data_IF_327328994336
#
_entry.id   IF_327328994336
#
_cell.length_a   1.000
_cell.length_b   1.000
_cell.length_c   1.000
_cell.angle_alpha   90.00
_cell.angle_beta   90.00
_cell.angle_gamma   90.00
#
_symmetry.space_group_name_H-M   'P 1'
#
loop_
_entity.id
_entity.type
_entity.pdbx_description
1 polymer ?
#
# COMPACT_ATOMS: atom_id res chain seq x y z
N UNK A 1 4.74 -13.00 7.50
CA UNK A 1 4.66 -13.88 8.45
C UNK A 1 3.86 -13.22 9.68
N UNK A 2 3.30 -14.08 10.72
CA UNK A 2 2.37 -13.29 11.31
C UNK A 2 2.64 -12.49 12.76
N UNK A 3 3.67 -12.25 13.00
CA UNK A 3 4.24 -11.32 13.53
C UNK A 3 4.18 -9.54 12.62
N UNK A 4 4.64 -9.93 11.45
CA UNK A 4 4.59 -8.99 10.45
C UNK A 4 3.29 -8.17 10.53
N UNK A 5 2.22 -9.20 10.12
CA UNK A 5 0.80 -8.65 9.97
C UNK A 5 0.81 -7.65 11.45
N UNK A 6 0.49 -8.47 12.76
CA UNK A 6 0.51 -7.65 13.96
C UNK A 6 1.07 -6.49 13.84
N UNK A 7 2.31 -6.63 13.40
CA UNK A 7 3.14 -5.09 13.72
C UNK A 7 2.68 -4.45 12.58
N UNK A 8 1.97 -4.77 11.51
CA UNK A 8 1.52 -3.71 10.36
C UNK A 8 -0.10 -3.30 10.50
N UNK A 9 -0.59 -4.48 11.60
CA UNK A 9 -1.83 -3.96 12.36
C UNK A 9 -1.90 -2.94 13.51
N UNK A 10 -0.66 -2.90 14.11
CA UNK A 10 -0.12 -1.73 15.29
C UNK A 10 0.14 -0.12 14.21
N UNK A 11 0.48 -0.28 13.33
CA UNK A 11 0.89 0.89 12.85
C UNK A 11 -0.30 1.82 11.79
N UNK A 12 -1.26 0.55 11.45
CA UNK A 12 -2.62 1.08 11.13
C UNK A 12 -3.25 1.45 11.96
N UNK A 13 -3.54 0.91 12.99
CA UNK A 13 -4.35 1.58 14.59
C UNK A 13 -3.94 2.67 14.70
N UNK A 14 -2.28 2.73 14.71
CA UNK A 14 -1.73 4.16 15.63
C UNK A 14 -1.90 5.10 14.61
N UNK A 15 -2.72 5.35 13.11
CA UNK A 15 -2.41 6.49 11.95
C UNK A 15 -3.91 6.30 12.79
N UNK A 16 -4.69 6.12 12.84
CA UNK A 16 -5.95 5.67 12.62
C UNK A 16 -6.35 6.36 14.42
N UNK A 17 -5.42 6.21 15.16
CA UNK A 17 -6.12 6.71 16.49
C UNK A 17 -5.34 8.48 16.04
N UNK A 18 -4.01 8.53 15.59
CA UNK A 18 -3.46 10.24 15.19
C UNK A 18 -4.63 10.59 14.10
N UNK A 19 -5.33 10.10 14.26
CA UNK A 19 -6.53 11.55 12.84
C UNK A 19 -6.66 10.20 11.29
N UNK A 20 -5.76 9.88 10.97
CA UNK A 20 -5.45 9.18 9.40
C UNK A 20 -7.05 8.40 9.00
N UNK A 21 -7.78 9.13 7.73
CA UNK A 21 -9.03 8.54 7.46
C UNK A 21 -8.52 7.34 6.48
N UNK A 22 -7.68 7.87 5.29
CA UNK A 22 -7.49 7.71 4.00
C UNK A 22 -6.30 6.91 3.98
N UNK A 23 -6.39 5.45 3.70
CA UNK A 23 -4.99 5.07 3.19
C UNK A 23 -4.77 4.48 1.87
N UNK A 24 -4.09 4.14 1.22
CA UNK A 24 -3.37 3.92 0.21
C UNK A 24 -2.38 3.22 -0.03
N UNK A 25 -2.58 2.09 -1.06
CA UNK A 25 -1.95 0.37 -1.12
C UNK A 25 -1.87 0.60 -2.42
N UNK A 26 -0.14 0.42 -2.94
CA UNK A 26 -0.11 0.31 -4.15
C UNK A 26 -0.30 -1.49 -4.82
N UNK A 27 -1.16 -2.06 -4.07
CA UNK A 27 -1.82 -3.04 -4.86
C UNK A 27 -0.50 -4.38 -5.24
N UNK A 28 0.83 -4.44 -4.63
CA UNK A 28 1.87 -5.14 -4.89
C UNK A 28 1.30 -6.64 -4.12
N UNK A 29 1.68 -7.88 -4.33
CA UNK A 29 1.78 -9.33 -3.73
C UNK A 29 2.43 -8.74 -2.44
N UNK A 30 1.58 -9.92 -0.92
CA UNK A 30 2.11 -9.31 0.18
C UNK A 30 1.71 -8.29 0.57
N UNK A 31 2.56 -7.73 1.29
CA UNK A 31 2.42 -6.42 2.35
C UNK A 31 1.01 -5.65 1.91
N UNK A 32 1.06 -5.09 1.02
CA UNK A 32 0.62 -3.98 0.11
C UNK A 32 -1.27 -4.78 0.25
N UNK A 33 -1.46 -6.04 -0.25
CA UNK A 33 -2.51 -6.19 0.10
C UNK A 33 -2.79 -6.89 1.37
N UNK A 34 -2.09 -7.16 2.03
CA UNK A 34 -2.59 -7.29 3.47
C UNK A 34 -2.48 -6.41 4.41
N UNK A 35 -2.06 -4.95 3.90
CA UNK A 35 -2.61 -3.46 4.89
C UNK A 35 -4.25 -3.28 4.39
N UNK A 36 -4.47 -3.79 3.00
CA UNK A 36 -5.35 -3.31 2.95
C UNK A 36 -6.61 -4.60 3.25
N UNK A 37 -6.40 -5.35 3.61
CA UNK A 37 -6.83 -6.71 4.21
C UNK A 37 -7.26 -5.87 5.64
N UNK A 38 -6.28 -5.43 5.96
CA UNK A 38 -6.44 -4.98 7.28
C UNK A 38 -7.50 -3.33 7.49
N UNK A 39 -7.27 -2.76 6.55
CA UNK A 39 -8.54 -1.68 6.14
C UNK A 39 -9.73 -2.15 6.17
N UNK A 40 -10.12 -2.49 5.39
CA UNK A 40 -10.69 -3.31 5.06
C UNK A 40 -11.69 -4.02 6.04
N UNK A 41 -10.89 -4.47 6.71
CA UNK A 41 -11.52 -5.39 8.56
C UNK A 41 -12.24 -4.40 8.90
N UNK A 42 -10.84 -2.95 9.42
CA UNK A 42 -11.15 -2.06 10.18
C UNK A 42 -12.44 -1.41 10.10
N UNK A 43 -12.46 -1.21 8.55
CA UNK A 43 -13.99 -0.02 7.98
C UNK A 43 -15.32 -0.92 8.47
N UNK A 44 -15.28 -2.26 9.14
CA UNK A 44 -16.16 -2.18 9.13
C UNK A 44 -16.76 -1.96 10.85
N UNK A 45 -15.94 -1.47 11.63
CA UNK A 45 -15.96 -1.03 12.88
C UNK A 45 -15.81 0.70 12.48
N UNK A 46 -15.41 1.45 11.85
CA UNK A 46 -15.34 2.46 11.70
C UNK A 46 -15.46 2.89 10.23
N UNK A 47 -16.44 3.50 9.93
CA UNK A 47 -16.72 3.52 8.10
C UNK A 47 -16.42 4.75 7.63
N UNK A 48 -15.65 5.53 8.27
CA UNK A 48 -15.13 6.87 7.90
C UNK A 48 -13.67 6.70 7.25
N UNK A 49 -13.37 4.96 7.63
CA UNK A 49 -12.24 4.68 6.89
C UNK A 49 -12.55 4.63 5.54
N UNK A 50 -11.34 4.70 4.40
CA UNK A 50 -11.38 4.85 3.18
C UNK A 50 -10.24 3.84 2.67
N UNK A 51 -10.10 2.87 1.75
CA UNK A 51 -9.13 2.46 1.18
C UNK A 51 -9.26 3.20 -0.04
N UNK A 52 -8.34 3.58 -0.93
CA UNK A 52 -7.24 3.88 -1.81
C UNK A 52 -6.52 3.01 -2.61
N UNK A 53 -7.13 2.43 -3.99
CA UNK A 53 -5.89 1.19 -4.68
C UNK A 53 -5.20 2.03 -5.82
N UNK A 54 -3.74 2.07 -5.45
CA UNK A 54 -2.94 3.23 -6.82
C UNK A 54 -2.50 1.84 -7.76
N UNK A 55 -2.89 1.37 -8.39
CA UNK A 55 -2.40 0.19 -9.42
C UNK A 55 -0.95 1.21 -10.08
N UNK A 56 0.00 0.66 -10.47
CA UNK A 56 1.20 1.00 -11.63
C UNK A 56 0.53 1.03 -13.08
N UNK A 57 0.01 0.06 -13.32
CA UNK A 57 -0.53 -0.29 -15.37
C UNK A 57 -2.16 -1.54 -14.66
N UNK A 58 -2.77 -1.15 -15.98
CA UNK A 58 -3.61 -2.27 -15.85
C UNK A 58 -3.08 -3.67 -16.43
N UNK A 59 -3.74 -4.76 -15.52
CA UNK A 59 -3.14 -6.13 -15.89
C UNK A 59 -1.88 -6.68 -14.95
N UNK A 60 -1.19 -5.73 -14.05
CA UNK A 60 -0.34 -5.89 -13.52
C UNK A 60 -0.45 -7.24 -12.56
N UNK A 61 -1.45 -7.81 -12.11
CA UNK A 61 -2.05 -9.21 -11.33
C UNK A 61 -1.66 -10.25 -12.64
N UNK A 62 -1.60 -10.09 -13.65
CA UNK A 62 -1.76 -10.91 -15.14
C UNK A 62 -0.88 -12.45 -14.95
N UNK A 63 0.25 -12.28 -14.78
CA UNK A 63 0.92 -13.38 -14.39
C UNK A 63 1.09 -14.15 -12.94
N UNK A 64 0.87 -13.37 -12.43
CA UNK A 64 0.50 -13.56 -10.62
C UNK A 64 0.26 -15.08 -10.66
N UNK A 65 0.46 -15.45 -9.42
CA UNK A 65 -0.25 -17.20 -9.03
C UNK A 65 -1.66 -16.83 -8.97
N UNK A 66 -2.79 -17.80 -9.10
CA UNK A 66 -4.04 -17.94 -8.99
C UNK A 66 -4.49 -17.17 -7.30
N UNK A 67 -4.18 -17.85 -7.06
CA UNK A 67 -4.18 -17.13 -5.38
C UNK A 67 -4.29 -15.89 -4.68
N UNK A 68 -3.17 -15.22 -5.87
CA UNK A 68 -2.37 -13.72 -5.32
C UNK A 68 -3.48 -12.96 -6.87
N UNK A 69 -3.84 -13.45 -7.94
CA UNK A 69 -5.11 -12.60 -8.56
C UNK A 69 -6.47 -12.29 -7.93
N UNK A 70 -6.62 -13.64 -6.78
CA UNK A 70 -8.02 -13.46 -6.96
C UNK A 70 -7.87 -12.38 -5.20
N UNK A 71 -7.22 -12.70 -4.14
CA UNK A 71 -6.26 -11.34 -3.57
C UNK A 71 -6.97 -10.10 -4.04
N UNK A 72 -6.18 -9.79 -5.02
CA UNK A 72 -5.97 -8.46 -5.71
C UNK A 72 -7.50 -8.04 -6.21
N UNK A 73 -8.06 -8.83 -6.35
CA UNK A 73 -9.38 -8.74 -7.18
C UNK A 73 -10.21 -8.66 -5.81
N UNK A 74 -10.24 -9.42 -5.49
CA UNK A 74 -11.00 -8.99 -4.13
C UNK A 74 -10.68 -7.88 -3.28
N UNK A 75 -9.58 -7.29 -2.94
CA UNK A 75 -9.49 -5.86 -2.56
C UNK A 75 -9.87 -5.32 -3.56
N UNK A 76 -9.61 -5.07 -5.08
CA UNK A 76 -9.73 -4.13 -5.75
C UNK A 76 -11.36 -3.67 -5.72
N UNK A 77 -11.79 -5.11 -5.72
CA UNK A 77 -13.47 -4.19 -5.49
C UNK A 77 -14.22 -4.11 -4.51
N UNK A 78 -13.24 -3.99 -2.97
CA UNK A 78 -13.73 -3.94 -1.76
C UNK A 78 -13.56 -2.23 -1.79
N UNK A 79 -12.50 -1.90 -2.58
CA UNK A 79 -11.89 -0.07 -2.41
C UNK A 79 -12.95 0.45 -2.58
N UNK A 80 -12.74 1.92 -1.85
CA UNK A 80 -13.46 3.25 -2.12
C UNK A 80 -12.80 3.50 -3.35
N UNK A 81 -12.06 3.63 -3.43
CA UNK A 81 -10.96 4.29 -4.67
C UNK A 81 -10.28 3.61 -5.34
N UNK A 82 -10.03 3.67 -7.01
CA UNK A 82 -9.19 2.49 -7.43
C UNK A 82 -8.42 3.74 -9.02
N UNK A 83 -7.12 4.22 -8.46
CA UNK A 83 -6.42 5.00 -9.39
C UNK A 83 -5.44 4.32 -9.94
N UNK A 84 -5.61 4.17 -11.50
CA UNK A 84 -5.18 3.30 -12.21
C UNK A 84 -4.16 4.66 -12.84
N UNK A 85 -2.76 4.45 -12.95
CA UNK A 85 -1.77 5.30 -12.91
C UNK A 85 -1.39 5.19 -15.27
N UNK A 86 -1.26 4.01 -15.67
CA UNK A 86 -1.26 3.87 -16.60
C UNK A 86 -1.85 2.88 -17.37
N UNK A 87 -2.20 2.29 -18.59
CA UNK A 87 -3.18 1.59 -18.89
C UNK A 87 -2.20 0.18 -19.76
N UNK A 88 -0.69 0.16 -19.89
CA UNK A 88 0.08 -0.45 -20.02
C UNK A 88 0.91 -0.80 -18.87
N UNK A 89 2.11 -1.98 -19.16
CA UNK A 89 3.70 -2.14 -18.59
C UNK A 89 4.23 -0.96 -19.81
N UNK A 90 5.28 -0.25 -18.83
CA UNK A 90 6.88 0.05 -19.04
C UNK A 90 7.63 0.26 -17.98
N UNK A 91 8.54 0.55 -18.30
CA UNK A 91 10.13 0.58 -17.07
C UNK A 91 9.69 1.30 -15.39
N UNK A 92 9.14 2.41 -16.09
CA UNK A 92 8.92 3.28 -15.13
C UNK A 92 7.79 3.38 -14.17
N UNK A 93 6.99 2.26 -14.49
CA UNK A 93 5.31 2.04 -13.45
C UNK A 93 5.34 2.32 -12.14
N UNK A 94 6.33 1.34 -11.77
CA UNK A 94 6.30 1.32 -10.45
C UNK A 94 6.72 2.04 -9.74
N UNK A 95 8.11 2.76 -9.83
CA UNK A 95 8.45 4.14 -9.38
C UNK A 95 7.65 5.12 -9.36
N UNK A 96 7.03 5.26 -10.65
CA UNK A 96 5.70 6.65 -10.83
C UNK A 96 4.66 6.09 -9.80
N UNK A 97 3.94 4.83 -9.56
CA UNK A 97 3.27 4.76 -8.62
C UNK A 97 3.41 5.02 -7.00
N UNK A 98 4.97 4.34 -6.94
CA UNK A 98 5.59 4.65 -5.95
C UNK A 98 5.56 6.28 -5.14
N UNK A 99 6.02 7.05 -6.12
CA UNK A 99 5.91 8.75 -6.34
C UNK A 99 4.72 9.13 -5.71
N UNK A 100 3.87 8.50 -6.98
CA UNK A 100 2.46 9.18 -6.61
C UNK A 100 1.77 8.84 -5.13
N UNK A 101 2.59 7.77 -4.53
CA UNK A 101 1.86 7.46 -3.45
C UNK A 101 2.04 8.68 -2.11
N UNK A 102 3.58 8.69 -1.75
CA UNK A 102 4.19 9.27 -1.23
C UNK A 102 3.71 10.98 -1.71
N UNK A 103 2.97 11.26 -3.09
CA UNK A 103 3.41 13.02 -3.37
C UNK A 103 1.78 13.09 -3.06
N UNK A 104 1.05 11.97 -2.24
CA UNK A 104 -0.45 11.89 -1.67
C UNK A 104 -0.79 11.57 -0.52
N UNK A 105 -0.11 11.38 0.32
CA UNK A 105 -0.36 10.92 1.52
C UNK A 105 1.01 12.13 2.34
N UNK A 106 0.42 12.12 3.40
CA UNK A 106 1.14 12.68 4.64
C UNK A 106 2.05 11.73 5.66
N UNK A 107 1.86 10.30 5.59
CA UNK A 107 2.64 9.39 6.30
C UNK A 107 2.74 8.22 5.50
N UNK A 108 4.09 7.82 5.24
CA UNK A 108 4.26 6.46 4.75
C UNK A 108 4.38 5.51 5.90
N UNK A 109 4.00 4.34 5.95
CA UNK A 109 4.31 3.09 6.40
C UNK A 109 4.81 2.02 5.81
N UNK A 110 6.15 1.31 6.07
CA UNK A 110 7.04 1.04 5.22
C UNK A 110 7.49 0.01 5.70
N UNK A 111 7.32 -1.56 5.10
CA UNK A 111 7.95 -2.66 5.64
C UNK A 111 9.29 -2.87 4.66
N UNK A 112 10.66 -3.12 5.26
CA UNK A 112 12.08 -3.03 4.69
C UNK A 112 12.85 -3.88 5.72
N UNK A 113 13.66 -4.25 4.53
CA UNK A 113 14.79 -5.47 4.87
C UNK A 113 16.23 -4.70 4.81
N UNK A 114 16.31 -3.11 4.92
CA UNK A 114 17.23 -2.69 4.38
C UNK A 114 18.27 -3.32 3.10
N UNK A 115 17.39 -3.91 2.30
CA UNK A 115 18.19 -4.09 1.61
C UNK A 115 18.15 -3.20 0.07
N UNK A 116 19.19 -2.64 -0.85
CA UNK A 116 18.37 -2.16 -2.25
C UNK A 116 17.30 -2.52 -3.08
N UNK A 117 16.18 -1.56 -3.26
CA UNK A 117 14.63 -1.77 -3.87
C UNK A 117 13.53 -1.15 -3.74
N UNK A 118 12.80 -1.39 -4.43
CA UNK A 118 11.86 -0.29 -4.60
C UNK A 118 11.30 0.11 -3.04
N UNK A 119 11.39 -0.53 -2.36
CA UNK A 119 10.59 0.11 -0.33
C UNK A 119 11.57 0.66 -0.42
N UNK A 120 12.91 0.90 0.09
CA UNK A 120 13.97 1.39 0.06
C UNK A 120 14.33 2.95 -1.05
N UNK A 121 13.62 2.92 -1.91
CA UNK A 121 13.80 4.21 -3.20
C UNK A 121 12.56 5.02 -2.52
N UNK A 122 11.41 4.17 -2.22
CA UNK A 122 10.20 4.99 -2.07
C UNK A 122 10.04 5.96 -0.58
N UNK A 123 10.93 4.78 0.03
CA UNK A 123 11.34 5.53 1.78
C UNK A 123 12.29 6.89 1.58
N UNK A 124 13.21 6.48 0.75
CA UNK A 124 14.04 7.82 0.39
C UNK A 124 13.62 8.86 -0.23
N UNK A 125 12.91 8.84 -1.03
CA UNK A 125 11.53 10.14 -1.90
C UNK A 125 10.65 10.35 -0.39
N UNK A 126 10.32 9.96 0.11
CA UNK A 126 9.35 10.52 1.40
C UNK A 126 10.03 11.53 2.12
N UNK A 127 11.28 10.69 2.27
CA UNK A 127 12.64 11.74 3.21
C UNK A 127 12.54 12.69 2.74
N UNK A 128 13.25 13.19 1.41
CA UNK A 128 13.08 14.32 0.47
C UNK A 128 11.95 14.90 0.27
N UNK A 129 10.64 14.41 0.45
CA UNK A 129 9.97 15.48 0.66
C UNK A 129 8.86 15.76 1.84
N UNK A 130 9.66 14.77 2.78
CA UNK A 130 9.44 15.99 4.40
C UNK A 130 8.12 15.06 4.57
N UNK A 131 7.95 13.79 4.21
CA UNK A 131 6.94 13.22 4.74
C UNK A 131 7.50 12.29 6.19
N UNK A 132 6.42 12.63 7.00
CA UNK A 132 7.17 11.18 8.12
C UNK A 132 6.88 9.51 7.75
N UNK A 133 7.73 8.46 8.23
CA UNK A 133 8.02 7.37 7.68
C UNK A 133 7.76 6.61 9.10
N UNK A 134 7.25 5.41 9.41
CA UNK A 134 7.20 4.65 10.02
C UNK A 134 8.12 3.10 9.69
N UNK A 135 9.29 2.80 9.58
CA UNK A 135 9.66 1.88 8.98
C UNK A 135 9.18 0.43 10.05
N UNK A 136 8.87 -0.62 9.15
CA UNK A 136 8.57 -2.05 10.33
C UNK A 136 10.01 -2.91 9.06
N UNK A 137 10.64 -3.27 10.36
CA UNK A 137 12.06 -3.72 10.12
C UNK A 137 11.69 -5.09 9.87
N UNK A 138 11.99 -5.96 9.11
CA UNK A 138 11.77 -7.23 9.07
C UNK A 138 13.68 -8.32 8.65
#
# INVERSE_FOLDING_TARGET
>A
SSDLIVELRKEILKAIDDGYRVFLTGMSRGVDLWAADIVIELRRYNKDLKLMCVIPFEGMEDRWPVDWKKHYNLVRKQADHVQVLSDRYSPDVYQNRNQWLVNHSSRLIAVFNGEPSGTGNTIQYAHEQGIPTHIIEV
#
